data_IF_139221762706
#
_entry.id   IF_139221762706
#
_cell.length_a   1.000
_cell.length_b   1.000
_cell.length_c   1.000
_cell.angle_alpha   90.00
_cell.angle_beta   90.00
_cell.angle_gamma   90.00
#
_symmetry.space_group_name_H-M   'P 1'
#
loop_
_entity.id
_entity.type
_entity.pdbx_description
1 polymer ?
#
# COMPACT_ATOMS: atom_id res chain seq x y z
N UNK A 1 1.52 -13.14 -16.40
CA UNK A 1 3.07 -13.85 -15.51
C UNK A 1 3.18 -15.12 -15.72
N UNK A 2 4.51 -15.35 -16.37
CA UNK A 2 4.21 -17.05 -16.01
C UNK A 2 5.44 -17.39 -14.82
N UNK A 3 6.14 -16.49 -14.01
CA UNK A 3 6.89 -16.48 -12.86
C UNK A 3 6.47 -15.34 -12.29
N UNK A 4 5.15 -14.98 -11.11
CA UNK A 4 4.88 -13.88 -10.55
C UNK A 4 5.50 -13.07 -9.85
N UNK A 5 6.41 -14.20 -9.07
CA UNK A 5 7.95 -13.18 -7.87
C UNK A 5 8.93 -12.58 -8.58
N UNK A 6 9.22 -13.19 -10.08
CA UNK A 6 10.04 -12.55 -11.04
C UNK A 6 9.96 -11.80 -12.02
N UNK A 7 8.91 -11.85 -12.45
CA UNK A 7 8.18 -10.50 -13.22
C UNK A 7 7.79 -9.31 -13.06
N UNK A 8 6.95 -9.61 -11.56
CA UNK A 8 6.39 -8.31 -11.03
C UNK A 8 7.16 -7.09 -10.56
N UNK A 9 7.93 -6.91 -10.92
CA UNK A 9 9.14 -5.21 -10.26
C UNK A 9 9.07 -4.86 -11.48
N UNK A 10 9.05 -5.49 -12.97
CA UNK A 10 8.91 -5.05 -13.66
C UNK A 10 7.76 -5.00 -14.49
N UNK A 11 6.50 -5.92 -14.12
CA UNK A 11 5.34 -5.33 -14.16
C UNK A 11 5.08 -4.04 -13.56
N UNK A 12 5.31 -3.32 -12.90
CA UNK A 12 4.99 -2.43 -11.72
C UNK A 12 5.76 -1.07 -12.44
N UNK A 13 6.98 -1.71 -12.61
CA UNK A 13 7.58 -0.43 -13.28
C UNK A 13 7.16 0.29 -14.82
N UNK A 14 6.39 -1.00 -15.41
CA UNK A 14 5.73 -0.59 -16.80
C UNK A 14 4.47 -0.36 -17.02
N UNK A 15 4.14 -0.19 -15.52
CA UNK A 15 2.48 -0.03 -14.65
C UNK A 15 2.42 1.83 -14.16
N UNK A 16 3.79 2.28 -13.91
CA UNK A 16 4.10 3.56 -12.74
C UNK A 16 5.13 4.25 -13.45
N UNK A 17 6.42 3.68 -14.10
CA UNK A 17 6.93 4.74 -14.33
C UNK A 17 7.50 4.38 -16.44
N UNK A 18 5.91 4.01 -16.64
CA UNK A 18 6.24 4.11 -18.28
C UNK A 18 7.34 4.98 -18.94
N UNK A 19 8.09 5.13 -20.10
CA UNK A 19 8.62 5.76 -20.60
C UNK A 19 7.64 6.91 -21.37
N UNK A 20 6.52 6.02 -21.84
CA UNK A 20 5.14 6.58 -22.77
C UNK A 20 3.98 6.32 -22.30
N UNK A 21 2.79 6.88 -22.89
CA UNK A 21 1.12 6.46 -21.94
C UNK A 21 0.69 5.14 -23.06
N UNK A 22 1.65 4.83 -24.07
CA UNK A 22 0.88 3.14 -24.99
C UNK A 22 1.51 2.19 -24.02
N UNK A 23 2.75 1.92 -23.58
CA UNK A 23 3.51 1.30 -22.51
C UNK A 23 2.41 0.80 -21.69
N UNK A 24 2.28 2.28 -20.85
CA UNK A 24 1.63 1.61 -19.63
C UNK A 24 0.06 1.15 -20.33
N UNK A 25 -0.53 1.11 -20.85
CA UNK A 25 -1.67 0.96 -21.03
C UNK A 25 -1.54 -0.43 -21.90
N UNK A 26 -0.70 -0.56 -22.62
CA UNK A 26 -0.27 -2.07 -23.31
C UNK A 26 -0.14 -2.84 -21.72
N UNK A 27 0.72 -2.71 -20.87
CA UNK A 27 0.75 -3.10 -19.31
C UNK A 27 -0.76 -3.61 -18.47
N UNK A 28 -1.51 -2.67 -18.64
CA UNK A 28 -2.67 -2.52 -17.88
C UNK A 28 -3.23 -3.52 -18.63
N UNK A 29 -3.74 -3.50 -19.82
CA UNK A 29 -4.48 -4.61 -20.79
C UNK A 29 -3.76 -5.63 -20.50
N UNK A 30 -2.25 -5.80 -20.62
CA UNK A 30 -1.62 -7.19 -20.55
C UNK A 30 -1.38 -8.30 -19.23
N UNK A 31 -1.51 -7.26 -18.20
CA UNK A 31 -1.26 -8.09 -16.64
C UNK A 31 -2.58 -7.83 -16.04
N UNK A 32 -3.29 -7.11 -16.17
CA UNK A 32 -4.84 -7.20 -15.54
C UNK A 32 -5.94 -8.18 -16.07
N UNK A 33 -6.59 -8.42 -15.52
CA UNK A 33 -8.05 -9.25 -15.80
C UNK A 33 -9.29 -8.25 -16.24
N UNK A 34 -10.05 -8.43 -16.82
CA UNK A 34 -10.48 -7.37 -17.55
C UNK A 34 -12.01 -7.19 -16.53
N UNK A 35 -11.88 -7.57 -15.33
CA UNK A 35 -12.70 -7.60 -14.32
C UNK A 35 -11.95 -7.16 -13.07
N UNK A 36 -10.85 -6.86 -13.13
CA UNK A 36 -10.05 -6.34 -12.08
C UNK A 36 -10.92 -5.19 -10.85
N UNK A 37 -10.13 -5.22 -9.81
CA UNK A 37 -10.54 -4.40 -8.87
C UNK A 37 -9.25 -3.82 -8.31
N UNK A 38 -10.03 -2.74 -7.92
CA UNK A 38 -8.29 -1.48 -7.69
C UNK A 38 -8.70 -0.82 -6.14
N UNK A 39 -8.11 -0.65 -5.22
CA UNK A 39 -8.75 -0.20 -3.99
C UNK A 39 -7.16 0.77 -3.62
N UNK A 40 -6.97 2.10 -3.84
CA UNK A 40 -6.00 2.97 -3.16
C UNK A 40 -7.12 4.09 -2.27
N UNK A 41 -6.17 4.57 -1.33
CA UNK A 41 -6.64 5.60 -0.03
C UNK A 41 -7.83 6.69 -0.34
N UNK A 42 -7.59 6.73 -2.06
CA UNK A 42 -8.17 7.78 -2.61
C UNK A 42 -9.48 7.57 -3.74
N UNK A 43 -9.17 6.04 -3.82
CA UNK A 43 -10.76 5.90 -4.82
C UNK A 43 -10.99 4.13 -5.14
N UNK A 44 -11.61 3.86 -5.33
CA UNK A 44 -12.01 2.30 -5.26
C UNK A 44 -13.49 2.02 -6.43
N UNK A 45 -12.32 1.04 -7.14
CA UNK A 45 -12.90 0.35 -8.52
C UNK A 45 -13.47 -0.80 -7.76
N UNK A 46 -14.56 -1.40 -8.20
CA UNK A 46 -15.09 -2.72 -7.63
C UNK A 46 -14.98 -3.47 -8.79
N UNK A 47 -14.60 -5.33 -8.90
CA UNK A 47 -14.71 -6.04 -9.78
C UNK A 47 -15.71 -5.86 -10.71
N UNK A 48 -15.57 -5.69 -11.64
CA UNK A 48 -16.76 -5.26 -12.75
C UNK A 48 -16.63 -5.73 -13.76
N UNK A 49 -17.76 -6.19 -14.59
CA UNK A 49 -17.11 -6.51 -16.60
C UNK A 49 -16.63 -4.89 -17.01
N UNK A 50 -15.29 -5.31 -17.65
CA UNK A 50 -14.42 -4.30 -18.13
C UNK A 50 -14.01 -3.08 -17.20
N UNK A 51 -13.81 -3.09 -15.78
CA UNK A 51 -13.69 -2.36 -14.79
C UNK A 51 -11.95 -2.08 -15.36
N UNK A 52 -11.34 -2.84 -15.67
CA UNK A 52 -9.68 -2.91 -16.18
C UNK A 52 -9.63 -1.47 -16.63
N UNK A 53 -10.61 -0.47 -17.77
CA UNK A 53 -10.69 0.36 -18.03
C UNK A 53 -10.75 1.83 -17.96
N UNK A 54 -11.68 1.73 -16.28
CA UNK A 54 -11.61 2.12 -15.42
C UNK A 54 -10.13 2.37 -14.40
N UNK A 55 -9.08 1.08 -14.22
CA UNK A 55 -8.46 1.27 -13.56
C UNK A 55 -7.21 1.84 -14.48
N UNK A 56 -7.03 1.60 -15.85
CA UNK A 56 -6.39 2.32 -16.75
C UNK A 56 -6.99 3.87 -16.74
N UNK A 57 -7.83 4.44 -16.27
CA UNK A 57 -8.18 5.97 -16.46
C UNK A 57 -7.64 6.49 -15.15
N UNK A 58 -7.71 5.72 -14.03
CA UNK A 58 -6.61 6.13 -12.61
C UNK A 58 -5.33 6.31 -13.33
N UNK A 59 -4.69 5.15 -13.80
CA UNK A 59 -2.91 5.31 -13.68
C UNK A 59 -2.70 6.55 -14.53
N UNK A 60 -3.41 6.61 -16.00
CA UNK A 60 -3.51 7.84 -16.58
C UNK A 60 -3.81 9.36 -16.14
N UNK A 61 -5.09 9.32 -15.24
CA UNK A 61 -4.95 10.21 -14.51
C UNK A 61 -3.86 10.64 -13.26
N UNK A 62 -2.87 9.59 -12.78
CA UNK A 62 -1.70 9.90 -12.04
C UNK A 62 -0.74 9.97 -12.56
N UNK A 63 -0.54 9.80 -14.03
CA UNK A 63 0.68 10.24 -14.72
C UNK A 63 0.39 11.68 -15.16
N UNK A 64 -1.18 12.02 -15.58
CA UNK A 64 -1.27 13.46 -15.83
C UNK A 64 -1.07 14.10 -14.70
N UNK A 65 -1.43 13.60 -13.32
CA UNK A 65 -0.70 14.92 -11.68
C UNK A 65 0.87 14.62 -11.87
N UNK A 66 1.54 13.38 -12.28
CA UNK A 66 3.05 13.43 -12.11
C UNK A 66 3.42 12.42 -13.04
N UNK A 67 4.21 13.60 -14.20
CA UNK A 67 4.48 12.93 -15.67
C UNK A 67 5.63 12.21 -15.77
N UNK A 68 6.54 12.90 -14.11
CA UNK A 68 7.95 11.48 -14.00
C UNK A 68 7.58 11.00 -12.43
N UNK A 69 7.65 9.58 -12.20
CA UNK A 69 7.42 8.92 -10.75
C UNK A 69 8.65 8.13 -10.83
N UNK A 70 9.38 8.20 -9.85
CA UNK A 70 10.34 7.41 -9.46
C UNK A 70 9.44 6.48 -8.42
N UNK A 71 9.98 5.02 -8.42
CA UNK A 71 9.74 3.82 -7.83
C UNK A 71 10.41 2.72 -7.51
N UNK A 72 10.68 2.43 -6.03
CA UNK A 72 11.50 1.48 -5.42
C UNK A 72 11.34 0.60 -5.04
N UNK A 73 11.26 -0.90 -5.60
CA UNK A 73 10.29 -2.03 -4.55
C UNK A 73 11.60 -2.07 -4.08
N UNK A 74 11.47 -2.31 -2.82
CA UNK A 74 12.53 -3.31 -1.73
C UNK A 74 12.27 -4.69 -1.49
N UNK A 75 11.04 -5.22 -1.50
CA UNK A 75 11.23 -6.95 -1.33
C UNK A 75 9.85 -6.81 -2.14
N UNK A 76 9.90 -7.93 -2.08
CA UNK A 76 8.54 -9.02 -3.19
C UNK A 76 8.55 -10.53 -2.25
N UNK A 77 7.29 -10.56 -1.72
CA UNK A 77 6.68 -12.26 -1.11
C UNK A 77 5.45 -12.08 -1.78
N UNK A 78 5.89 -13.57 -2.57
CA UNK A 78 4.81 -14.15 -3.31
C UNK A 78 4.66 -15.55 -2.23
N UNK A 79 3.08 -15.55 -2.47
CA UNK A 79 2.56 -16.25 -1.45
C UNK A 79 1.68 -17.46 -2.24
N UNK A 80 2.39 -18.29 -3.25
CA UNK A 80 1.47 -19.23 -3.93
C UNK A 80 0.37 -19.83 -4.21
N UNK A 81 -0.08 -20.23 -2.51
CA UNK A 81 -1.23 -21.16 -2.30
C UNK A 81 -2.45 -20.28 -2.00
N UNK A 82 -1.93 -18.91 -2.23
CA UNK A 82 -3.01 -17.52 -2.20
C UNK A 82 -2.77 -17.12 -3.14
N UNK A 83 -2.23 -17.45 -4.77
CA UNK A 83 -1.91 -16.77 -5.42
C UNK A 83 -2.13 -15.14 -5.22
N UNK A 84 -1.41 -14.62 -4.01
CA UNK A 84 -0.68 -13.21 -3.43
C UNK A 84 0.22 -12.95 -3.39
N UNK A 85 0.59 -11.41 -3.94
CA UNK A 85 2.09 -10.49 -4.02
C UNK A 85 1.91 -9.39 -3.12
N UNK A 86 2.75 -9.45 -2.41
CA UNK A 86 3.04 -8.27 -1.31
C UNK A 86 4.10 -7.64 -1.67
N UNK A 87 4.14 -6.20 -1.71
CA UNK A 87 5.78 -5.91 -2.23
C UNK A 87 5.53 -4.32 -1.14
N UNK A 88 6.94 -4.16 -0.67
CA UNK A 88 7.21 -3.31 -0.23
C UNK A 88 7.75 -2.11 -0.85
N UNK A 89 7.47 -0.70 -1.21
CA UNK A 89 7.48 0.23 -2.48
C UNK A 89 7.82 0.92 -1.44
N UNK A 90 8.80 2.37 -1.96
CA UNK A 90 8.51 3.88 -2.05
C UNK A 90 8.70 3.94 -3.46
N UNK A 91 7.47 5.12 -3.44
CA UNK A 91 7.15 5.93 -4.69
C UNK A 91 7.40 7.35 -4.16
N UNK A 92 7.84 8.24 -5.37
CA UNK A 92 8.33 9.41 -5.00
C UNK A 92 7.13 10.12 -6.35
N UNK A 93 6.07 10.57 -5.65
CA UNK A 93 5.19 11.38 -6.91
C UNK A 93 5.27 12.70 -6.41
N UNK A 94 5.09 13.67 -7.67
CA UNK A 94 5.38 14.44 -7.50
C UNK A 94 3.69 15.74 -8.72
N UNK A 95 2.92 16.00 -7.84
CA UNK A 95 1.88 16.71 -8.42
C UNK A 95 2.61 17.74 -9.12
N UNK A 96 2.46 18.49 -10.27
CA UNK A 96 3.43 19.41 -10.92
C UNK A 96 2.69 20.69 -10.82
N UNK A 97 1.54 20.62 -10.25
CA UNK A 97 1.35 21.75 -10.13
C UNK A 97 1.40 22.12 -8.30
N UNK A 98 2.19 21.19 -8.08
CA UNK A 98 2.56 21.94 -6.25
C UNK A 98 3.43 22.01 -6.02
N UNK A 99 3.49 23.59 -5.40
CA UNK A 99 5.24 24.51 -5.81
C UNK A 99 5.99 23.88 -4.13
N UNK A 100 5.67 23.08 -3.64
CA UNK A 100 6.27 22.05 -2.90
C UNK A 100 7.32 20.94 -3.43
N UNK A 101 8.20 20.63 -2.83
CA UNK A 101 8.95 19.55 -3.06
C UNK A 101 8.58 18.19 -2.80
N UNK A 102 8.53 16.89 -3.89
CA UNK A 102 8.08 15.83 -3.48
C UNK A 102 8.69 15.14 -2.49
N UNK A 103 7.64 14.68 -1.72
CA UNK A 103 8.66 13.39 -0.39
C UNK A 103 8.32 12.34 -1.15
N UNK A 104 8.94 11.35 -0.58
CA UNK A 104 8.62 9.85 -0.63
C UNK A 104 7.88 9.37 -0.05
N UNK A 105 6.78 8.41 -0.43
CA UNK A 105 5.79 7.82 -0.02
C UNK A 105 6.09 6.41 0.33
N UNK A 106 5.93 5.81 1.66
CA UNK A 106 5.87 4.54 1.73
C UNK A 106 4.68 4.15 1.31
N UNK A 107 4.19 2.63 0.66
CA UNK A 107 3.27 1.79 0.57
C UNK A 107 3.95 0.88 0.25
N UNK A 108 2.59 -0.25 0.94
CA UNK A 108 2.19 -1.81 0.78
C UNK A 108 1.42 -1.91 -0.60
N UNK A 109 1.29 -2.37 -1.57
CA UNK A 109 0.96 -3.16 -2.23
C UNK A 109 1.00 -4.64 -2.19
N UNK A 110 -0.57 -4.67 -2.49
CA UNK A 110 -1.50 -6.15 -2.42
C UNK A 110 -1.58 -6.39 -3.37
N UNK A 111 -1.96 -7.61 -4.27
CA UNK A 111 -2.18 -8.34 -5.73
C UNK A 111 -2.39 -9.49 -4.90
N UNK A 112 -3.81 -9.38 -5.31
CA UNK A 112 -4.58 -10.52 -6.00
C UNK A 112 -4.48 -11.04 -7.52
N UNK A 113 -4.01 -12.30 -7.49
CA UNK A 113 -3.19 -12.83 -8.75
C UNK A 113 -4.81 -13.99 -9.35
N UNK A 114 -5.20 -14.03 -10.43
CA UNK A 114 -6.10 -14.44 -10.91
C UNK A 114 -5.15 -15.53 -12.57
N UNK A 115 -5.25 -16.67 -12.14
CA UNK A 115 -4.83 -17.84 -13.08
C UNK A 115 -5.84 -18.08 -14.81
N UNK A 116 -5.15 -17.84 -15.41
CA UNK A 116 -6.15 -17.94 -16.73
C UNK A 116 -5.22 -18.72 -17.61
N UNK A 117 -5.26 -19.65 -18.49
CA UNK A 117 -4.41 -19.91 -19.24
C UNK A 117 -3.17 -20.54 -18.93
N UNK A 118 -2.97 -21.00 -17.71
CA UNK A 118 -1.31 -21.13 -17.47
C UNK A 118 -0.79 -19.40 -17.45
N UNK A 119 -1.30 -18.60 -17.62
CA UNK A 119 -0.47 -17.17 -16.83
C UNK A 119 -1.55 -16.87 -15.92
N UNK A 120 -0.59 -15.78 -15.17
CA UNK A 120 -0.90 -15.30 -14.05
C UNK A 120 -1.21 -13.84 -14.46
N UNK A 121 -2.85 -13.03 -14.14
CA UNK A 121 -3.19 -12.01 -14.12
C UNK A 121 -3.32 -11.24 -12.65
N UNK A 122 -3.64 -10.04 -12.63
CA UNK A 122 -3.87 -8.97 -11.90
C UNK A 122 -5.28 -8.84 -11.80
N UNK A 123 -6.11 -9.13 -10.42
CA UNK A 123 -7.60 -9.50 -10.56
C UNK A 123 -7.90 -8.40 -9.53
N UNK A 124 -6.64 -8.10 -8.65
CA UNK A 124 -7.05 -7.24 -7.54
C UNK A 124 -5.82 -6.49 -7.48
N UNK A 125 -5.46 -5.21 -7.35
CA UNK A 125 -4.94 -4.65 -6.86
C UNK A 125 -5.04 -3.69 -5.47
N UNK A 126 -4.71 -3.92 -3.89
CA UNK A 126 -5.34 -2.88 -2.75
C UNK A 126 -3.75 -2.04 -2.60
N UNK A 127 -3.98 -0.48 -2.68
CA UNK A 127 -2.53 0.30 -2.30
C UNK A 127 -2.79 0.97 -0.68
N UNK A 128 -1.59 0.57 0.24
CA UNK A 128 -1.99 0.47 1.23
C UNK A 128 -0.76 1.70 1.52
N UNK A 129 -1.39 2.88 2.05
CA UNK A 129 -0.05 4.05 2.02
C UNK A 129 -0.39 3.89 3.96
N UNK A 130 0.72 4.35 4.08
CA UNK A 130 0.95 5.32 5.61
C UNK A 130 -0.15 6.64 5.67
N UNK A 131 -0.95 6.96 6.77
CA UNK A 131 -1.95 8.21 6.55
C UNK A 131 -1.00 9.61 6.67
N UNK A 132 0.28 9.59 7.35
CA UNK A 132 1.45 10.74 6.86
C UNK A 132 1.47 10.79 5.37
N UNK A 133 2.29 10.23 4.88
CA UNK A 133 2.47 9.50 3.86
C UNK A 133 1.61 9.71 2.20
N UNK A 134 0.17 9.53 2.41
CA UNK A 134 -0.42 10.15 1.54
C UNK A 134 -1.16 11.24 1.80
N UNK A 135 -0.73 11.96 3.20
CA UNK A 135 -1.38 13.38 3.49
C UNK A 135 0.33 14.03 2.74
N UNK A 136 1.15 13.87 3.27
CA UNK A 136 2.71 14.25 1.80
C UNK A 136 2.23 14.36 0.61
N UNK A 137 1.76 13.54 -0.38
CA UNK A 137 1.79 13.54 -1.47
C UNK A 137 1.20 14.75 -2.09
N UNK A 138 -0.40 14.96 -0.91
CA UNK A 138 -1.22 15.53 -1.65
C UNK A 138 -0.52 17.32 -1.33
N UNK A 139 0.13 17.14 0.04
CA UNK A 139 0.48 18.82 0.53
C UNK A 139 1.51 18.38 1.55
N UNK A 140 3.09 18.55 1.50
CA UNK A 140 3.94 18.00 1.99
C UNK A 140 3.95 18.84 3.35
N UNK A 141 3.72 19.68 3.42
CA UNK A 141 3.86 20.95 4.59
C UNK A 141 3.05 19.78 5.97
N UNK A 142 1.68 19.40 5.45
CA UNK A 142 0.90 18.90 6.04
C UNK A 142 1.57 17.14 6.83
N UNK A 143 2.72 16.95 6.47
CA UNK A 143 2.91 15.58 7.06
C UNK A 143 3.48 15.23 8.64
N UNK A 144 4.45 16.32 8.71
CA UNK A 144 5.09 16.92 10.43
C UNK A 144 3.43 17.09 11.17
N UNK A 145 2.92 17.87 11.24
CA UNK A 145 1.31 18.06 11.62
C UNK A 145 0.92 16.64 11.85
N UNK A 146 0.79 15.98 11.04
CA UNK A 146 -0.09 14.74 11.29
C UNK A 146 0.74 13.50 11.78
N UNK A 147 2.48 13.27 11.70
CA UNK A 147 2.82 12.48 12.92
C UNK A 147 2.66 13.11 14.33
N UNK A 148 2.56 14.37 14.27
CA UNK A 148 2.73 15.13 15.93
C UNK A 148 1.50 14.65 16.44
N UNK A 149 -0.09 14.88 15.48
CA UNK A 149 -1.13 14.43 15.88
C UNK A 149 -1.37 12.60 16.54
N UNK A 150 -0.32 11.99 15.38
CA UNK A 150 -0.77 10.85 15.96
C UNK A 150 0.09 10.17 16.75
N UNK A 151 1.41 10.80 17.24
CA UNK A 151 2.08 10.96 18.75
C UNK A 151 0.96 11.46 20.13
N UNK A 152 0.19 12.43 19.30
CA UNK A 152 -0.82 12.82 20.55
C UNK A 152 -1.72 12.33 21.18
N UNK A 153 -2.18 10.91 19.58
CA UNK A 153 -3.52 10.12 19.69
C UNK A 153 -3.09 9.30 20.78
N UNK A 154 -1.57 8.83 20.81
CA UNK A 154 -0.78 7.38 21.05
C UNK A 154 -0.77 7.83 22.71
N UNK A 155 -0.26 9.06 23.27
CA UNK A 155 -0.51 9.93 24.51
C UNK A 155 -1.50 10.11 25.27
N UNK A 156 -2.69 10.22 24.49
CA UNK A 156 -3.90 10.00 25.40
C UNK A 156 -4.79 9.24 25.63
N UNK A 157 -4.34 7.80 24.30
CA UNK A 157 -4.72 6.48 24.64
C UNK A 157 -4.00 5.68 26.27
N UNK A 158 -2.93 6.00 25.97
CA UNK A 158 -2.52 5.66 27.59
C UNK A 158 -3.07 6.51 28.71
N UNK A 159 -3.21 7.74 28.81
CA UNK A 159 -3.51 8.58 30.04
C UNK A 159 -5.00 7.44 30.05
N UNK A 160 -6.10 7.17 28.81
CA UNK A 160 -7.15 6.86 28.77
C UNK A 160 -7.56 5.77 29.30
N UNK A 161 -6.42 4.64 29.19
CA UNK A 161 -6.00 2.89 29.65
C UNK A 161 -6.30 2.96 30.57
N UNK A 162 -4.45 4.31 31.06
CA UNK A 162 -4.37 4.43 33.12
C UNK A 162 -5.70 5.27 34.04
N UNK A 163 -6.76 5.90 33.25
CA UNK A 163 -8.15 6.01 33.75
C UNK A 163 -8.97 5.00 34.04
N UNK A 164 -8.66 4.31 32.88
CA UNK A 164 -9.85 2.95 32.87
C UNK A 164 -9.16 2.17 33.57
N UNK A 165 -7.76 1.56 33.59
CA UNK A 165 -7.32 0.96 34.89
C UNK A 165 -7.78 0.96 36.32
N UNK A 166 -7.30 2.37 36.27
CA UNK A 166 -7.26 2.79 38.33
C UNK A 166 -8.85 2.78 38.25
N UNK A 167 -9.28 3.94 37.99
CA UNK A 167 -10.79 4.61 38.25
C UNK A 167 -11.65 3.38 38.18
N UNK A 168 -11.53 2.44 37.02
CA UNK A 168 -12.82 1.89 36.80
C UNK A 168 -12.40 0.20 36.96
N UNK A 169 -11.18 -0.19 37.06
CA UNK A 169 -10.65 -1.52 36.91
C UNK A 169 -10.57 -2.44 35.60
N UNK A 170 -10.81 -1.85 34.72
CA UNK A 170 -10.95 -2.36 33.15
C UNK A 170 -9.49 -3.03 32.70
N UNK A 171 -9.54 -4.01 32.40
CA UNK A 171 -7.77 -4.47 31.60
C UNK A 171 -7.05 -4.10 32.55
N UNK A 172 -6.45 -4.88 33.94
CA UNK A 172 -5.62 -5.00 34.80
C UNK A 172 -5.07 -6.78 34.39
N UNK A 173 -3.91 -6.08 33.70
CA UNK A 173 -3.06 -7.29 33.42
C UNK A 173 -2.47 -7.89 34.72
N UNK A 174 -3.24 -9.68 34.65
CA UNK A 174 -2.31 -10.22 36.24
C UNK A 174 -0.43 -9.86 36.20
N UNK A 175 -0.16 -9.62 37.52
CA UNK A 175 1.47 -9.46 36.96
C UNK A 175 2.06 -10.73 37.05
N UNK A 176 3.23 -11.14 35.91
CA UNK A 176 3.80 -12.47 35.90
C UNK A 176 4.20 -12.86 37.24
N UNK A 177 3.60 -14.05 37.58
CA UNK A 177 4.92 -14.85 38.62
C UNK A 177 6.14 -15.15 38.28
N UNK A 178 6.89 -14.25 38.89
CA UNK A 178 8.30 -14.27 39.06
C UNK A 178 8.41 -16.25 38.64
N UNK A 179 9.23 -16.43 37.49
CA UNK A 179 9.75 -17.79 37.78
C UNK A 179 10.86 -18.26 37.81
N UNK A 180 10.31 -18.41 39.48
CA UNK A 180 11.48 -18.63 40.55
C UNK A 180 11.23 -20.01 41.12
N UNK A 181 11.15 -21.37 40.64
CA UNK A 181 11.26 -22.37 41.34
C UNK A 181 13.08 -23.35 41.09
N UNK A 182 13.07 -23.64 41.77
CA UNK A 182 14.88 -24.28 41.93
C UNK A 182 14.58 -25.42 40.96
N UNK A 183 15.62 -25.74 40.32
CA UNK A 183 15.63 -27.20 39.75
C UNK A 183 16.48 -27.48 40.56
N UNK A 184 15.88 -28.76 41.90
CA UNK A 184 16.11 -29.35 42.48
C UNK A 184 16.68 -30.79 42.00
N UNK A 185 17.58 -31.66 41.77
CA UNK A 185 18.07 -32.76 41.93
C UNK A 185 18.13 -33.99 40.90
#
# INVERSE_FOLDING_TARGET
>A
MEKPAQEIDAVVHMLTCAANPDIQKAAIQRFYTSDAGFRHPLCYIPPAHNSREDILGVYQWYRIMSPHIELVIHDVVYAPEHKRLFLDVTQKFHIRWNPFPPAPANLFVHLTLREENGLFYIAFQEDLYRPDDILALLIPPLAGPVRVGLRAAAFASNIAAHIGQLVFGVWLPRKARGSGAPVDG
#
